data_IF_264980454100
#
_entry.id   IF_264980454100
#
_cell.length_a   1.000
_cell.length_b   1.000
_cell.length_c   1.000
_cell.angle_alpha   90.00
_cell.angle_beta   90.00
_cell.angle_gamma   90.00
#
_symmetry.space_group_name_H-M   'P 1'
#
loop_
_entity.id
_entity.type
_entity.pdbx_description
1 polymer ?
#
# COMPACT_ATOMS: atom_id res chain seq x y z
N UNK A 1 19.75 -22.91 -11.56
CA UNK A 1 20.09 -21.34 -12.11
C UNK A 1 20.11 -20.47 -11.86
N UNK A 2 21.35 -20.07 -10.42
CA UNK A 2 21.97 -19.58 -9.89
C UNK A 2 23.50 -19.55 -10.35
N UNK A 3 23.71 -20.46 -10.52
CA UNK A 3 25.05 -21.26 -10.91
C UNK A 3 25.99 -20.08 -11.53
N UNK A 4 25.82 -19.17 -12.94
CA UNK A 4 26.36 -18.46 -13.10
C UNK A 4 26.69 -16.69 -12.76
N UNK A 5 25.86 -16.94 -12.12
CA UNK A 5 26.41 -15.41 -10.60
C UNK A 5 26.61 -16.12 -9.24
N UNK A 6 26.78 -17.19 -9.04
CA UNK A 6 27.42 -17.69 -7.66
C UNK A 6 28.55 -16.44 -6.97
N UNK A 7 29.36 -16.37 -8.18
CA UNK A 7 30.51 -15.58 -7.60
C UNK A 7 30.07 -13.68 -7.37
N UNK A 8 29.01 -13.38 -7.76
CA UNK A 8 28.39 -12.24 -7.28
C UNK A 8 27.75 -12.34 -5.89
N UNK A 9 26.98 -13.43 -5.47
CA UNK A 9 26.37 -14.21 -4.34
C UNK A 9 27.37 -14.31 -3.14
N UNK A 10 28.30 -14.92 -3.66
CA UNK A 10 29.41 -15.01 -2.53
C UNK A 10 30.06 -13.65 -2.15
N UNK A 11 30.83 -12.82 -3.33
CA UNK A 11 31.05 -11.57 -3.00
C UNK A 11 30.64 -10.64 -1.86
N UNK A 12 28.91 -11.12 -2.42
CA UNK A 12 28.02 -9.65 -1.84
C UNK A 12 27.90 -10.27 -0.12
N UNK A 13 28.31 -11.48 0.05
CA UNK A 13 27.97 -12.48 1.45
C UNK A 13 29.05 -12.54 2.43
N UNK A 14 30.22 -12.39 1.95
CA UNK A 14 31.52 -11.97 2.08
C UNK A 14 31.77 -10.18 2.22
N UNK A 15 31.13 -9.29 1.76
CA UNK A 15 31.21 -7.96 1.78
C UNK A 15 30.25 -7.93 3.41
N UNK A 16 29.06 -8.35 2.99
CA UNK A 16 28.12 -8.63 4.26
C UNK A 16 28.73 -9.32 5.54
N UNK A 17 29.20 -9.73 5.55
CA UNK A 17 29.66 -10.49 6.76
C UNK A 17 30.72 -9.91 7.31
N UNK A 18 31.97 -9.21 6.57
CA UNK A 18 32.76 -8.58 7.25
C UNK A 18 32.21 -6.92 7.30
N UNK A 19 30.82 -6.51 7.28
CA UNK A 19 30.54 -5.69 7.90
C UNK A 19 29.63 -6.08 9.50
N UNK A 20 29.38 -7.01 9.29
CA UNK A 20 28.54 -7.55 10.61
C UNK A 20 29.88 -8.06 11.55
N UNK A 21 31.19 -8.59 11.28
CA UNK A 21 31.81 -8.29 12.27
C UNK A 21 32.21 -7.83 12.78
N UNK A 22 31.75 -6.33 12.40
CA UNK A 22 32.39 -4.95 13.24
C UNK A 22 31.44 -5.05 14.28
N UNK A 23 30.26 -5.48 13.95
CA UNK A 23 29.22 -4.90 15.27
C UNK A 23 29.19 -5.51 16.23
N UNK A 24 28.75 -4.79 17.12
CA UNK A 24 28.97 -5.18 19.20
C UNK A 24 27.72 -6.82 19.16
N UNK A 25 28.16 -7.45 20.11
CA UNK A 25 27.75 -9.10 20.23
C UNK A 25 26.28 -8.93 19.71
N UNK A 26 25.55 -8.21 20.54
CA UNK A 26 24.02 -7.99 21.25
C UNK A 26 23.32 -7.00 19.84
N UNK A 27 23.93 -6.16 19.02
CA UNK A 27 23.35 -6.10 18.01
C UNK A 27 23.15 -6.68 16.77
N UNK A 28 24.41 -7.46 16.69
CA UNK A 28 24.03 -8.95 15.94
C UNK A 28 23.18 -9.75 15.94
N UNK A 29 23.27 -10.08 17.19
CA UNK A 29 22.04 -11.15 17.58
C UNK A 29 20.41 -11.10 17.40
N UNK A 30 20.34 -9.35 17.45
CA UNK A 30 19.33 -8.79 16.95
C UNK A 30 18.62 -8.51 15.63
N UNK A 31 20.02 -8.15 14.94
CA UNK A 31 19.90 -7.97 13.40
C UNK A 31 20.43 -9.65 13.06
N UNK A 32 20.48 -10.05 12.89
CA UNK A 32 20.30 -11.92 12.28
C UNK A 32 18.71 -12.47 12.87
N UNK A 33 18.53 -12.28 13.71
CA UNK A 33 16.76 -12.14 14.34
C UNK A 33 15.97 -11.99 13.52
N UNK A 34 15.79 -10.56 13.43
CA UNK A 34 14.82 -9.85 12.18
C UNK A 34 15.25 -10.27 11.20
N UNK A 35 16.13 -10.55 10.04
CA UNK A 35 16.27 -11.14 9.41
C UNK A 35 15.73 -12.26 9.32
N UNK A 36 16.54 -13.02 9.75
CA UNK A 36 15.75 -14.79 10.00
C UNK A 36 13.71 -14.22 10.12
N UNK A 37 13.63 -13.38 11.01
CA UNK A 37 11.86 -13.78 11.09
C UNK A 37 11.51 -13.04 9.51
N UNK A 38 12.07 -12.21 8.94
CA UNK A 38 11.64 -11.90 7.36
C UNK A 38 11.88 -12.56 6.45
N UNK A 39 12.35 -13.59 6.81
CA UNK A 39 12.98 -14.98 5.93
C UNK A 39 11.83 -16.16 6.49
N UNK A 40 11.28 -16.28 7.05
CA UNK A 40 10.66 -16.94 7.78
C UNK A 40 9.54 -16.99 7.05
N UNK A 41 8.68 -15.58 7.31
CA UNK A 41 7.47 -15.03 6.66
C UNK A 41 6.97 -15.17 5.07
N UNK A 42 8.62 -15.07 4.29
CA UNK A 42 8.82 -14.71 2.96
C UNK A 42 8.69 -16.00 2.41
N UNK A 43 9.35 -17.26 3.11
CA UNK A 43 9.75 -18.72 2.57
C UNK A 43 9.05 -19.38 3.98
N UNK A 44 7.69 -19.81 4.11
CA UNK A 44 7.31 -20.66 5.55
C UNK A 44 7.77 -22.10 4.75
N UNK A 45 7.50 -22.72 5.79
CA UNK A 45 7.98 -24.15 5.76
C UNK A 45 6.47 -24.49 5.22
N UNK A 46 6.91 -25.81 4.13
CA UNK A 46 5.88 -26.55 3.49
C UNK A 46 4.58 -26.90 4.26
N UNK A 47 3.31 -26.04 4.34
CA UNK A 47 2.40 -26.57 5.58
C UNK A 47 1.99 -25.46 6.06
N UNK A 48 2.72 -24.12 6.48
CA UNK A 48 2.25 -23.19 6.96
C UNK A 48 2.01 -22.77 5.79
N UNK A 49 0.59 -21.84 6.77
CA UNK A 49 -0.15 -20.56 5.53
C UNK A 49 0.88 -19.20 5.33
N UNK A 50 0.77 -19.05 4.05
CA UNK A 50 1.22 -17.59 4.28
C UNK A 50 0.88 -16.29 4.29
N UNK A 51 1.44 -15.84 5.05
CA UNK A 51 0.39 -14.34 5.47
C UNK A 51 1.03 -13.01 4.81
N UNK A 52 1.83 -13.71 3.40
CA UNK A 52 2.14 -12.71 2.22
C UNK A 52 1.10 -12.31 1.33
N UNK A 53 0.15 -13.68 1.62
CA UNK A 53 -0.44 -13.66 0.06
C UNK A 53 -1.74 -12.53 -0.01
N UNK A 54 -1.63 -11.82 -1.28
CA UNK A 54 -2.74 -11.16 -1.29
C UNK A 54 -4.09 -11.52 -1.94
N UNK A 55 -4.93 -11.46 -1.42
CA UNK A 55 -6.24 -11.87 -2.49
C UNK A 55 -6.60 -10.91 -3.82
N UNK A 56 -6.34 -11.73 -4.84
CA UNK A 56 -6.24 -11.49 -6.65
C UNK A 56 -7.34 -10.23 -6.30
N UNK A 57 -8.39 -9.53 -5.86
CA UNK A 57 -8.90 -8.88 -5.57
C UNK A 57 -8.40 -7.39 -5.08
N UNK A 58 -8.02 -7.43 -4.31
CA UNK A 58 -6.70 -6.22 -4.03
C UNK A 58 -5.75 -6.05 -4.15
N UNK A 59 -5.49 -7.12 -5.55
CA UNK A 59 -3.66 -6.52 -6.16
C UNK A 59 -4.12 -6.53 -7.20
N UNK A 60 -5.65 -6.30 -7.78
CA UNK A 60 -6.16 -5.65 -9.11
C UNK A 60 -6.71 -4.07 -8.44
N UNK A 61 -6.79 -3.93 -7.74
CA UNK A 61 -7.00 -2.58 -7.13
C UNK A 61 -5.93 -1.55 -6.87
N UNK A 62 -5.43 -2.22 -6.83
CA UNK A 62 -3.75 -1.33 -6.46
C UNK A 62 -3.30 -1.46 -8.18
N UNK A 63 -3.36 -0.65 -8.64
CA UNK A 63 -2.80 -0.58 -10.06
C UNK A 63 -0.92 -0.27 -9.79
N UNK A 64 -0.55 -1.23 -8.58
CA UNK A 64 0.93 -1.12 -9.15
C UNK A 64 1.19 -2.33 -9.89
N UNK A 65 1.85 -1.68 -11.16
CA UNK A 65 2.84 -2.60 -12.29
C UNK A 65 3.38 -3.29 -10.94
N UNK A 66 3.45 -4.86 -11.40
CA UNK A 66 3.92 -5.63 -10.67
C UNK A 66 5.74 -5.11 -10.87
N UNK A 67 6.23 -4.82 -10.09
CA UNK A 67 7.70 -4.56 -9.64
C UNK A 67 7.59 -6.07 -9.14
N UNK A 68 7.90 -6.87 -10.03
CA UNK A 68 8.70 -8.28 -9.38
C UNK A 68 9.63 -7.51 -8.83
N UNK A 69 9.88 -7.58 -7.31
CA UNK A 69 11.24 -7.15 -6.44
C UNK A 69 11.87 -8.24 -7.01
N UNK A 70 12.73 -8.38 -7.99
CA UNK A 70 14.04 -9.19 -8.75
C UNK A 70 15.11 -7.93 -7.59
N UNK A 71 15.63 -8.33 -6.98
CA UNK A 71 17.51 -7.87 -6.41
C UNK A 71 17.77 -6.67 -7.57
N UNK A 72 18.03 -5.29 -7.18
CA UNK A 72 18.80 -4.64 -7.14
C UNK A 72 18.36 -3.34 -6.08
N UNK A 73 18.40 -3.41 -5.41
CA UNK A 73 19.39 -2.26 -4.07
C UNK A 73 20.81 -2.20 -4.25
N UNK A 74 21.79 -2.23 -5.32
CA UNK A 74 22.82 -2.22 -5.22
C UNK A 74 22.98 -0.57 -4.48
N UNK A 75 23.41 -0.49 -3.42
CA UNK A 75 23.61 0.52 -2.89
C UNK A 75 25.26 1.58 -3.71
N UNK A 76 24.49 2.33 -5.31
CA UNK A 76 25.79 3.57 -5.37
C UNK A 76 26.06 3.88 -3.85
N UNK A 77 27.28 3.77 -3.47
CA UNK A 77 28.45 4.75 -3.22
C UNK A 77 29.29 4.72 -4.09
N UNK A 78 28.70 6.58 -4.97
CA UNK A 78 30.02 7.21 -5.63
C UNK A 78 30.71 7.86 -4.97
N UNK A 79 32.22 7.27 -4.82
CA UNK A 79 33.07 7.55 -4.26
C UNK A 79 33.31 9.51 -5.26
N UNK A 80 33.61 10.50 -4.45
CA UNK A 80 34.90 11.34 -4.45
C UNK A 80 34.40 12.52 -5.91
N UNK A 81 34.34 13.84 -5.32
CA UNK A 81 35.40 15.39 -5.63
C UNK A 81 34.97 16.05 -6.46
N UNK A 82 34.42 17.19 -5.85
CA UNK A 82 34.40 18.56 -6.49
C UNK A 82 34.98 19.01 -8.03
N UNK A 83 33.97 19.68 -8.34
CA UNK A 83 34.22 21.59 -8.83
C UNK A 83 33.24 22.45 -8.13
N UNK A 84 33.28 23.14 -7.84
CA UNK A 84 33.15 24.75 -7.30
C UNK A 84 32.58 25.35 -8.48
N UNK A 85 31.41 25.57 -8.33
CA UNK A 85 30.95 27.07 -9.12
C UNK A 85 29.31 27.83 -8.23
N UNK A 86 29.22 28.54 -8.01
CA UNK A 86 28.69 29.51 -6.89
C UNK A 86 27.11 29.26 -8.08
N UNK A 87 25.97 29.67 -7.94
CA UNK A 87 25.17 30.76 -7.35
C UNK A 87 23.93 30.47 -6.22
N UNK A 88 23.31 30.95 -5.36
CA UNK A 88 22.43 31.34 -4.75
C UNK A 88 21.03 31.28 -5.11
N UNK A 89 19.88 30.02 -5.35
CA UNK A 89 18.67 30.60 -4.77
C UNK A 89 18.16 29.71 -3.81
N UNK A 90 17.94 29.93 -2.53
CA UNK A 90 16.68 29.45 -1.81
C UNK A 90 15.12 29.18 -2.20
N UNK A 91 14.78 28.13 -2.83
CA UNK A 91 13.64 27.92 -3.65
C UNK A 91 13.15 26.56 -2.62
N UNK A 92 12.21 27.06 -1.20
CA UNK A 92 10.90 25.93 -1.15
C UNK A 92 10.35 25.23 -1.66
N UNK A 93 9.75 24.52 -1.80
CA UNK A 93 8.35 24.13 -2.17
C UNK A 93 7.58 23.98 -1.42
N UNK A 94 6.51 24.55 -0.52
CA UNK A 94 5.71 24.13 0.17
C UNK A 94 4.51 24.09 -1.18
N UNK A 95 4.33 22.82 -1.60
CA UNK A 95 3.08 22.57 -2.72
C UNK A 95 2.68 20.98 -2.09
N UNK A 96 1.28 20.56 -1.49
CA UNK A 96 0.90 19.20 -1.26
C UNK A 96 0.21 18.63 -2.76
N UNK A 97 1.03 18.30 -2.99
CA UNK A 97 0.86 17.60 -3.84
C UNK A 97 -0.68 15.93 -3.83
N UNK A 98 -1.28 17.41 -4.13
CA UNK A 98 -2.54 16.27 -3.87
C UNK A 98 -2.54 15.33 -5.41
N UNK A 99 -2.52 13.98 -5.42
CA UNK A 99 -2.35 13.58 -6.65
C UNK A 99 -3.59 12.57 -6.85
N UNK A 100 -4.53 13.24 -7.89
CA UNK A 100 -5.77 12.58 -8.07
C UNK A 100 -5.69 10.85 -8.15
N UNK A 101 -5.97 10.89 -7.86
CA UNK A 101 -6.17 9.11 -8.08
C UNK A 101 -7.25 8.92 -9.63
N UNK A 102 -6.29 8.76 -10.75
CA UNK A 102 -6.69 8.55 -11.72
C UNK A 102 -7.30 7.32 -12.09
N UNK A 103 -8.41 7.03 -12.10
CA UNK A 103 -9.47 5.85 -12.50
C UNK A 103 -9.27 5.54 -13.80
N UNK A 104 -8.41 4.48 -14.45
CA UNK A 104 -8.81 4.23 -16.13
C UNK A 104 -9.94 4.40 -16.20
N UNK A 105 -10.79 4.80 -17.27
CA UNK A 105 -11.54 4.45 -18.65
C UNK A 105 -12.35 5.62 -18.25
N UNK A 106 -12.44 7.10 -17.36
CA UNK A 106 -13.01 8.47 -17.81
C UNK A 106 -11.66 8.99 -18.75
N UNK A 107 -12.60 8.70 -20.10
CA UNK A 107 -12.46 10.21 -21.15
C UNK A 107 -11.88 11.50 -20.38
N UNK A 108 -10.25 11.66 -20.78
CA UNK A 108 -10.09 13.04 -20.08
C UNK A 108 -11.35 14.47 -20.53
N UNK A 109 -11.12 14.88 -18.95
CA UNK A 109 -12.27 16.15 -18.98
C UNK A 109 -11.56 17.26 -19.59
N UNK A 110 -12.13 17.52 -20.33
CA UNK A 110 -10.48 18.53 -21.13
C UNK A 110 -10.66 20.08 -20.80
N UNK A 111 -12.25 19.95 -19.51
CA UNK A 111 -12.21 20.89 -19.61
C UNK A 111 -13.09 21.24 -17.99
N UNK A 112 -12.00 22.18 -16.80
CA UNK A 112 -12.53 21.72 -15.12
C UNK A 112 -13.98 22.18 -15.59
N UNK A 113 -14.55 23.04 -16.61
CA UNK A 113 -15.70 23.59 -16.73
C UNK A 113 -16.70 22.52 -16.72
N UNK A 114 -16.68 21.43 -17.11
CA UNK A 114 -17.56 20.83 -17.98
C UNK A 114 -17.75 19.87 -16.36
N UNK A 115 -16.37 19.68 -15.67
CA UNK A 115 -16.45 18.77 -14.44
C UNK A 115 -17.44 18.90 -13.36
N UNK A 116 -16.92 20.31 -13.33
CA UNK A 116 -18.28 20.88 -11.95
C UNK A 116 -19.41 21.29 -13.04
N UNK A 117 -19.57 21.17 -13.94
CA UNK A 117 -21.10 20.85 -14.43
C UNK A 117 -21.80 19.49 -14.15
N UNK A 118 -20.87 18.33 -14.10
CA UNK A 118 -21.35 17.16 -13.62
C UNK A 118 -21.32 17.16 -12.43
N UNK A 119 -20.56 17.44 -11.41
CA UNK A 119 -20.82 17.58 -9.91
C UNK A 119 -21.78 18.11 -9.76
N UNK A 120 -21.82 19.77 -10.07
CA UNK A 120 -23.37 20.70 -10.19
C UNK A 120 -24.95 19.57 -9.72
N UNK A 121 -24.46 18.76 -11.33
CA UNK A 121 -25.87 18.28 -11.51
C UNK A 121 -25.74 16.79 -10.76
N UNK A 122 -25.01 16.27 -10.10
CA UNK A 122 -24.95 15.18 -9.70
C UNK A 122 -25.43 15.41 -8.02
N UNK A 123 -24.98 16.10 -7.33
CA UNK A 123 -25.62 17.36 -6.13
C UNK A 123 -26.72 18.07 -5.83
N UNK A 124 -27.00 18.71 -7.34
CA UNK A 124 -28.54 18.71 -7.63
C UNK A 124 -29.63 17.37 -7.20
N UNK A 125 -29.27 16.04 -8.28
CA UNK A 125 -29.74 14.93 -8.31
C UNK A 125 -29.99 14.33 -6.60
N UNK A 126 -28.45 14.43 -5.96
CA UNK A 126 -28.02 14.18 -4.54
C UNK A 126 -29.67 14.98 -3.21
N UNK A 127 -29.42 15.87 -4.00
CA UNK A 127 -30.63 17.17 -3.09
C UNK A 127 -32.32 16.68 -3.32
N UNK A 128 -32.41 16.41 -4.56
CA UNK A 128 -33.59 16.34 -4.86
C UNK A 128 -34.45 14.66 -3.94
N UNK A 129 -33.32 13.95 -3.69
CA UNK A 129 -33.95 12.71 -3.26
C UNK A 129 -34.84 13.04 -1.81
N UNK A 130 -35.68 12.67 -1.80
CA UNK A 130 -36.75 12.46 -0.45
C UNK A 130 -35.62 11.47 1.04
N UNK A 131 -35.47 12.23 1.86
CA UNK A 131 -34.28 11.44 2.84
C UNK A 131 -35.75 11.62 3.62
N UNK A 132 -35.85 10.67 4.69
CA UNK A 132 -36.21 10.70 6.07
C UNK A 132 -35.90 10.81 7.14
N UNK A 133 -36.04 11.28 8.30
CA UNK A 133 -35.61 11.78 9.06
C UNK A 133 -35.12 10.39 10.09
N UNK A 134 -34.01 10.21 10.62
CA UNK A 134 -33.31 9.05 11.19
C UNK A 134 -34.09 8.63 12.23
N UNK A 135 -34.84 9.37 13.42
CA UNK A 135 -35.79 8.67 14.26
C UNK A 135 -36.82 7.75 12.90
N UNK A 136 -37.33 7.94 12.05
CA UNK A 136 -38.49 7.57 11.59
C UNK A 136 -37.82 6.21 10.81
N UNK A 137 -37.25 6.19 10.16
CA UNK A 137 -36.23 5.31 9.91
C UNK A 137 -35.89 4.30 10.70
N UNK A 138 -35.32 4.63 12.25
CA UNK A 138 -35.26 3.44 13.14
C UNK A 138 -36.80 2.67 13.98
N UNK A 139 -37.84 3.65 14.29
CA UNK A 139 -38.85 3.22 14.38
C UNK A 139 -39.49 2.30 13.49
N UNK A 140 -39.43 2.45 12.06
CA UNK A 140 -39.96 1.69 10.61
C UNK A 140 -38.61 0.65 10.96
N UNK A 141 -37.00 0.14 11.17
CA UNK A 141 -36.96 -0.93 11.67
C UNK A 141 -37.37 -1.62 12.35
N UNK A 142 -37.34 -1.25 13.58
CA UNK A 142 -37.58 -1.59 14.78
C UNK A 142 -39.06 -2.27 14.75
N UNK A 143 -40.16 -1.46 14.49
CA UNK A 143 -41.17 -2.17 13.89
C UNK A 143 -41.08 -3.16 12.97
N UNK A 144 -40.36 -3.13 11.96
CA UNK A 144 -40.29 -4.50 10.67
C UNK A 144 -39.33 -5.76 11.74
N UNK A 145 -38.23 -5.65 12.29
CA UNK A 145 -37.77 -6.94 12.91
C UNK A 145 -39.00 -7.19 14.33
N UNK A 146 -39.38 -6.51 14.88
CA UNK A 146 -40.32 -6.72 15.44
C UNK A 146 -41.40 -7.59 15.35
N UNK A 147 -41.76 -7.32 14.09
CA UNK A 147 -42.96 -8.10 13.79
C UNK A 147 -42.94 -9.59 12.78
N UNK A 148 -41.51 -9.40 12.94
CA UNK A 148 -40.46 -10.79 12.41
C UNK A 148 -40.06 -11.78 13.22
N UNK A 149 -39.50 -11.27 14.99
CA UNK A 149 -39.38 -11.87 16.12
C UNK A 149 -39.84 -13.48 16.37
N UNK A 150 -41.12 -13.57 16.02
CA UNK A 150 -41.36 -14.73 16.16
C UNK A 150 -40.84 -15.93 14.81
N UNK A 151 -40.28 -15.31 14.00
CA UNK A 151 -40.37 -16.34 12.59
C UNK A 151 -38.53 -16.50 12.21
N UNK A 152 -37.78 -15.43 13.08
CA UNK A 152 -36.32 -15.70 13.26
C UNK A 152 -36.02 -17.09 14.02
N UNK A 153 -35.92 -18.41 13.56
CA UNK A 153 -35.39 -19.32 14.08
C UNK A 153 -34.26 -19.16 15.14
N UNK A 154 -33.30 -18.22 14.32
CA UNK A 154 -32.00 -18.54 15.48
C UNK A 154 -32.13 -17.58 16.94
N UNK A 155 -33.32 -16.54 16.54
CA UNK A 155 -33.15 -15.91 17.79
C UNK A 155 -34.18 -16.49 18.82
N UNK A 156 -35.12 -17.33 18.46
CA UNK A 156 -35.68 -18.26 19.96
C UNK A 156 -35.17 -18.82 20.40
N UNK A 157 -33.54 -19.63 19.87
CA UNK A 157 -33.01 -20.93 20.61
C UNK A 157 -32.13 -20.46 21.61
#
# INVERSE_FOLDING_TARGET
MLSRKWEFVFMQAEAQYKVDKKRDRIERQILDSQERAFWDLHRPVPGCVNTTEVDIRKLSRSGRSKQSTCNTLVIQMEDNESQLNNSNNLKTPNIREVRFYQKPGRRRYTQIKDYLKIEISELQTRLSKNVLKTSKLAESYLQYYGHRYYFIFWISL
#
